data_IF_548960804433
#
_entry.id   IF_548960804433
#
_cell.length_a   1.000
_cell.length_b   1.000
_cell.length_c   1.000
_cell.angle_alpha   90.00
_cell.angle_beta   90.00
_cell.angle_gamma   90.00
#
_symmetry.space_group_name_H-M   'P 1'
#
loop_
_entity.id
_entity.type
_entity.pdbx_description
1 polymer ?
#
# COMPACT_ATOMS: atom_id res chain seq x y z
N UNK A 1 -28.47 -12.25 38.53
CA UNK A 1 -28.09 -11.88 37.18
C UNK A 1 -27.22 -13.70 36.46
N UNK A 2 -27.87 -13.95 35.47
CA UNK A 2 -27.81 -15.35 35.20
C UNK A 2 -26.41 -15.33 34.67
N UNK A 3 -25.48 -16.01 34.88
CA UNK A 3 -24.00 -16.36 34.53
C UNK A 3 -23.85 -16.72 32.85
N UNK A 4 -24.79 -17.46 32.34
CA UNK A 4 -25.26 -17.42 30.81
C UNK A 4 -25.66 -16.66 30.19
N UNK A 5 -25.97 -15.59 30.76
CA UNK A 5 -26.69 -14.55 29.93
C UNK A 5 -25.08 -13.80 29.58
N UNK A 6 -24.31 -13.17 30.85
CA UNK A 6 -23.21 -12.65 30.93
C UNK A 6 -22.22 -13.03 29.88
N UNK A 7 -22.56 -14.59 29.81
CA UNK A 7 -21.01 -15.06 28.63
C UNK A 7 -21.72 -15.08 27.19
N UNK A 8 -23.20 -15.18 26.98
CA UNK A 8 -23.39 -14.90 25.65
C UNK A 8 -23.34 -13.24 25.36
N UNK A 9 -23.79 -12.15 26.46
CA UNK A 9 -23.21 -11.10 25.92
C UNK A 9 -21.96 -10.68 25.89
N UNK A 10 -20.98 -11.11 26.26
CA UNK A 10 -19.60 -10.90 26.34
C UNK A 10 -18.93 -11.12 24.85
N UNK A 11 -19.48 -12.67 24.41
CA UNK A 11 -19.20 -13.39 23.22
C UNK A 11 -20.05 -12.36 22.02
N UNK A 12 -20.82 -11.74 22.23
CA UNK A 12 -21.80 -11.05 21.28
C UNK A 12 -20.57 -9.71 20.82
N UNK A 13 -20.12 -9.02 21.91
CA UNK A 13 -19.36 -7.60 21.96
C UNK A 13 -17.94 -7.94 21.46
N UNK A 14 -17.80 -9.06 21.56
CA UNK A 14 -16.44 -9.82 20.62
C UNK A 14 -16.62 -10.01 19.20
N UNK A 15 -17.85 -10.51 18.77
CA UNK A 15 -17.64 -10.39 17.46
C UNK A 15 -18.19 -9.06 16.82
N UNK A 16 -18.91 -8.26 17.60
CA UNK A 16 -18.89 -7.11 16.98
C UNK A 16 -17.79 -5.71 16.88
N UNK A 17 -17.18 -6.41 17.81
CA UNK A 17 -15.38 -5.64 17.93
C UNK A 17 -14.94 -5.83 16.67
N UNK A 18 -14.95 -7.07 16.58
CA UNK A 18 -13.75 -7.96 14.74
C UNK A 18 -14.49 -7.28 13.54
N UNK A 19 -15.44 -6.51 13.40
CA UNK A 19 -15.93 -6.47 12.22
C UNK A 19 -15.54 -4.95 11.88
N UNK A 20 -15.30 -3.89 12.89
CA UNK A 20 -14.67 -2.89 13.00
C UNK A 20 -13.29 -2.96 12.41
N UNK A 21 -12.46 -3.73 12.17
CA UNK A 21 -11.33 -3.87 12.06
C UNK A 21 -10.99 -3.84 10.33
N UNK A 22 -11.77 -4.30 9.46
CA UNK A 22 -11.79 -3.93 7.93
C UNK A 22 -12.02 -2.97 7.34
N UNK A 23 -11.94 -1.58 7.77
CA UNK A 23 -12.59 -0.17 7.34
C UNK A 23 -11.39 0.13 7.55
N UNK A 24 -10.38 0.09 7.88
CA UNK A 24 -9.04 1.44 7.72
C UNK A 24 -8.87 0.94 6.48
N UNK A 25 -9.38 2.37 5.76
CA UNK A 25 -8.94 2.28 4.83
C UNK A 25 -7.37 3.12 4.82
N UNK A 26 -6.01 2.02 4.73
CA UNK A 26 -4.75 2.30 4.87
C UNK A 26 -4.31 3.57 3.93
N UNK A 27 -4.49 4.66 4.19
CA UNK A 27 -3.90 5.52 2.71
C UNK A 27 -2.85 5.63 2.02
N UNK A 28 -2.96 4.70 0.81
CA UNK A 28 -2.23 4.12 -0.10
C UNK A 28 -1.28 5.47 -0.24
N UNK A 29 0.05 5.61 0.62
CA UNK A 29 0.46 6.79 -0.55
C UNK A 29 1.09 6.81 -1.60
N UNK A 30 0.84 5.47 -2.51
CA UNK A 30 1.59 5.46 -3.74
C UNK A 30 -0.12 4.88 -4.25
N UNK A 31 -0.45 5.87 -5.43
CA UNK A 31 -1.47 5.60 -6.27
C UNK A 31 -1.01 5.14 -7.69
N UNK A 32 -1.56 4.13 -8.12
CA UNK A 32 -0.79 3.37 -9.25
C UNK A 32 -1.80 4.17 -11.09
N UNK A 33 -0.98 4.70 -11.29
CA UNK A 33 -1.85 5.16 -12.67
C UNK A 33 -1.51 4.75 -13.77
N UNK A 34 -1.94 4.65 -15.14
CA UNK A 34 -1.71 4.11 -16.31
C UNK A 34 -0.40 4.17 -17.06
N UNK A 35 0.23 3.19 -17.82
CA UNK A 35 1.48 2.73 -18.03
C UNK A 35 2.74 3.18 -17.00
N UNK A 36 2.87 2.36 -15.46
CA UNK A 36 3.83 2.27 -15.05
C UNK A 36 3.98 3.72 -14.21
N UNK A 37 3.12 4.32 -14.37
CA UNK A 37 3.51 5.74 -13.60
C UNK A 37 2.61 5.75 -12.21
N UNK A 38 3.23 6.37 -10.71
CA UNK A 38 2.98 6.21 -9.47
C UNK A 38 2.67 7.61 -9.00
N UNK A 39 1.88 7.91 -8.44
CA UNK A 39 1.74 9.05 -8.05
C UNK A 39 1.60 9.14 -6.30
N UNK A 40 2.56 9.49 -5.32
CA UNK A 40 2.59 10.35 -4.41
C UNK A 40 1.47 10.65 -3.59
N UNK A 41 0.36 10.57 -3.24
CA UNK A 41 -0.73 10.88 -3.03
C UNK A 41 -0.54 12.35 -1.68
N UNK A 42 0.44 11.85 -1.11
CA UNK A 42 1.17 13.05 0.35
C UNK A 42 2.09 14.06 -0.20
N UNK A 43 2.46 13.75 -1.14
CA UNK A 43 3.66 14.98 -1.40
C UNK A 43 3.37 15.65 -3.24
N UNK A 44 2.57 14.64 -3.82
CA UNK A 44 2.64 15.09 -5.34
C UNK A 44 3.77 14.43 -6.12
N UNK A 45 4.87 13.53 -5.69
CA UNK A 45 5.61 13.16 -6.82
C UNK A 45 5.01 12.05 -7.19
N UNK A 46 5.46 12.15 -8.38
CA UNK A 46 5.22 11.02 -9.74
C UNK A 46 6.44 10.47 -9.94
N UNK A 47 6.23 9.37 -10.10
CA UNK A 47 7.36 7.82 -10.52
C UNK A 47 6.78 7.31 -11.74
N UNK A 48 7.84 7.24 -12.75
CA UNK A 48 7.47 6.61 -14.17
C UNK A 48 8.87 5.66 -14.42
N UNK A 49 8.02 4.53 -14.63
CA UNK A 49 8.84 3.74 -14.62
C UNK A 49 9.07 2.83 -16.17
N UNK A 50 9.94 3.18 -16.98
CA UNK A 50 10.48 2.91 -18.34
C UNK A 50 10.34 1.34 -17.91
N UNK A 51 9.93 0.76 -19.50
CA UNK A 51 10.22 -0.32 -19.59
C UNK A 51 11.30 -0.83 -20.47
N UNK A 52 12.01 -0.20 -20.62
CA UNK A 52 12.78 -0.07 -22.18
C UNK A 52 13.86 -0.87 -21.89
N UNK A 53 14.60 -0.68 -20.03
CA UNK A 53 15.77 -1.30 -19.60
C UNK A 53 15.47 -2.47 -18.87
N UNK A 54 15.23 -3.70 -19.33
CA UNK A 54 15.11 -4.89 -18.67
C UNK A 54 16.58 -5.55 -18.37
N UNK A 55 17.17 -5.23 -17.08
CA UNK A 55 17.77 -6.11 -16.70
C UNK A 55 17.72 -6.93 -15.92
N UNK A 56 17.84 -8.16 -16.43
CA UNK A 56 17.50 -9.53 -16.28
C UNK A 56 18.26 -9.94 -14.75
N UNK A 57 17.97 -9.99 -13.21
CA UNK A 57 18.84 -10.41 -12.39
C UNK A 57 19.43 -11.53 -12.45
N UNK A 58 20.42 -10.88 -12.89
CA UNK A 58 22.14 -12.47 -13.24
C UNK A 58 23.09 -11.60 -12.25
N UNK A 59 23.27 -10.73 -11.19
CA UNK A 59 24.39 -9.97 -10.77
C UNK A 59 24.59 -8.92 -11.23
N UNK A 60 24.67 -8.13 -9.87
CA UNK A 60 25.07 -6.52 -10.03
C UNK A 60 23.96 -5.88 -10.24
N UNK A 61 23.66 -4.56 -9.40
CA UNK A 61 22.48 -3.92 -9.48
C UNK A 61 23.22 -2.47 -10.34
N UNK A 62 23.22 -2.21 -11.14
CA UNK A 62 23.42 -1.25 -12.08
C UNK A 62 22.46 -0.21 -11.75
N UNK A 63 22.90 0.89 -10.74
CA UNK A 63 22.51 2.14 -10.65
C UNK A 63 22.46 3.33 -11.52
N UNK A 64 21.50 3.14 -12.70
CA UNK A 64 21.58 4.25 -13.66
C UNK A 64 20.59 5.25 -13.15
N UNK A 65 21.82 6.80 -13.58
CA UNK A 65 21.02 8.26 -13.45
C UNK A 65 21.13 8.58 -15.11
N UNK A 66 20.18 9.26 -15.34
CA UNK A 66 20.42 10.02 -17.06
C UNK A 66 20.04 11.55 -16.21
N UNK A 67 21.83 11.87 -16.27
CA UNK A 67 21.37 13.50 -16.22
C UNK A 67 21.31 13.78 -17.43
N UNK A 68 20.11 14.33 -17.80
CA UNK A 68 20.19 15.49 -18.64
C UNK A 68 20.64 17.07 -18.15
N UNK A 69 21.43 16.94 -19.32
CA UNK A 69 22.68 18.07 -19.34
C UNK A 69 22.29 19.33 -20.69
N UNK A 70 21.15 19.93 -20.78
CA UNK A 70 20.46 20.34 -21.73
C UNK A 70 20.64 21.99 -21.49
N UNK A 71 21.70 22.69 -21.81
CA UNK A 71 21.81 24.22 -21.35
C UNK A 71 20.30 25.57 -21.47
#
# INVERSE_FOLDING_TARGET
MNRLFLFSFTVLLLIAASTALLAQNLTKPLISGPAGIRVNSFTGNMFYQRGDLFITEKGFSLDVMFVDRSR
#
